data_IF_125224230625
#
_entry.id   IF_125224230625
#
_cell.length_a   1.000
_cell.length_b   1.000
_cell.length_c   1.000
_cell.angle_alpha   90.00
_cell.angle_beta   90.00
_cell.angle_gamma   90.00
#
_symmetry.space_group_name_H-M   'P 1'
#
loop_
_entity.id
_entity.type
_entity.pdbx_description
1 polymer ?
#
# COMPACT_ATOMS: atom_id res chain seq x y z
N UNK A 1 9.60 -1.24 14.70
CA UNK A 1 8.00 -1.82 15.81
C UNK A 1 8.61 -2.93 15.88
N UNK A 2 8.86 -3.37 17.35
CA UNK A 2 8.79 -4.89 17.43
C UNK A 2 7.07 -5.12 17.74
N UNK A 3 6.77 -6.23 16.92
CA UNK A 3 5.69 -7.07 16.90
C UNK A 3 5.77 -7.60 18.47
N UNK A 4 4.67 -7.60 19.77
CA UNK A 4 4.96 -7.96 20.56
C UNK A 4 3.62 -9.16 20.40
N UNK A 5 4.41 -10.37 20.94
CA UNK A 5 3.72 -12.15 20.36
C UNK A 5 3.28 -12.19 21.61
N UNK A 6 1.98 -11.65 22.50
CA UNK A 6 1.24 -11.80 23.44
C UNK A 6 0.34 -13.32 23.30
N UNK A 7 1.27 -14.15 23.96
CA UNK A 7 0.28 -15.19 24.31
C UNK A 7 -0.41 -15.17 25.80
N UNK A 8 -1.76 -15.19 25.96
CA UNK A 8 -2.04 -15.88 27.36
C UNK A 8 -2.67 -17.13 27.44
N UNK A 9 -2.33 -17.22 28.78
CA UNK A 9 -2.49 -18.79 28.96
C UNK A 9 -4.10 -18.65 29.37
N UNK A 10 -5.17 -19.03 29.02
CA UNK A 10 -6.52 -19.38 29.14
C UNK A 10 -6.34 -20.49 30.63
N UNK A 11 -6.56 -20.35 31.87
CA UNK A 11 -6.84 -20.80 32.77
C UNK A 11 -8.36 -21.46 32.40
N UNK A 12 -8.01 -22.34 32.40
CA UNK A 12 -9.57 -23.58 32.95
C UNK A 12 -10.21 -23.40 33.49
N UNK A 13 -11.40 -22.97 34.03
CA UNK A 13 -13.00 -23.23 34.86
C UNK A 13 -13.29 -24.27 34.43
N UNK A 14 -13.06 -25.60 35.63
CA UNK A 14 -14.07 -26.92 35.25
C UNK A 14 -15.66 -26.27 36.37
N UNK A 15 -16.71 -26.41 35.47
CA UNK A 15 -17.90 -27.00 36.36
C UNK A 15 -18.72 -28.02 35.48
N UNK A 16 -19.09 -28.80 36.48
CA UNK A 16 -19.31 -30.14 36.05
C UNK A 16 -20.71 -30.28 35.93
N UNK A 17 -21.23 -31.41 35.38
CA UNK A 17 -23.08 -31.72 35.41
C UNK A 17 -24.15 -31.34 34.79
N UNK A 18 -24.65 -32.22 33.87
CA UNK A 18 -25.67 -32.76 33.92
C UNK A 18 -25.71 -34.26 32.35
N UNK A 19 -26.07 -35.20 32.77
CA UNK A 19 -26.47 -36.56 31.75
C UNK A 19 -27.59 -36.15 31.55
N UNK A 20 -27.59 -35.72 29.98
CA UNK A 20 -29.40 -36.13 29.14
C UNK A 20 -29.04 -37.08 28.22
N UNK A 21 -29.01 -38.40 28.04
CA UNK A 21 -29.08 -39.19 27.12
C UNK A 21 -30.36 -38.94 26.27
N UNK A 22 -30.21 -38.97 25.10
CA UNK A 22 -31.10 -38.86 24.08
C UNK A 22 -30.73 -39.98 22.75
N UNK A 23 -30.76 -41.43 22.61
CA UNK A 23 -30.19 -41.69 20.96
C UNK A 23 -31.39 -41.52 20.06
N UNK A 24 -30.85 -40.96 19.05
CA UNK A 24 -31.25 -40.54 17.77
C UNK A 24 -30.03 -40.92 16.77
N UNK A 25 -30.33 -42.25 16.29
CA UNK A 25 -29.38 -42.22 14.92
C UNK A 25 -30.16 -41.27 13.92
N UNK A 26 -29.23 -41.07 13.25
CA UNK A 26 -29.15 -40.34 11.62
C UNK A 26 -27.93 -39.99 11.12
N UNK A 27 -27.64 -41.11 10.17
CA UNK A 27 -26.71 -41.23 9.20
C UNK A 27 -26.71 -39.86 8.40
N UNK A 28 -25.81 -39.07 8.85
CA UNK A 28 -25.52 -37.98 7.52
C UNK A 28 -23.77 -38.22 7.11
N UNK A 29 -24.78 -38.29 5.85
CA UNK A 29 -23.67 -38.49 4.55
C UNK A 29 -21.87 -37.99 4.44
N UNK A 30 -21.07 -38.38 4.30
CA UNK A 30 -20.17 -37.40 3.87
C UNK A 30 -20.45 -36.55 2.69
N UNK A 31 -20.44 -35.30 3.77
CA UNK A 31 -19.87 -33.98 2.71
C UNK A 31 -18.31 -33.77 2.82
N UNK A 32 -18.02 -34.45 1.37
CA UNK A 32 -16.60 -33.68 1.48
C UNK A 32 -15.95 -32.61 1.53
N UNK A 33 -14.87 -32.17 2.69
CA UNK A 33 -14.49 -31.43 3.06
C UNK A 33 -13.31 -30.98 1.84
N UNK A 34 -14.00 -30.11 1.29
CA UNK A 34 -12.91 -29.28 0.66
C UNK A 34 -12.13 -28.37 1.63
N UNK A 35 -11.04 -29.10 1.22
CA UNK A 35 -10.45 -27.60 2.45
C UNK A 35 -9.59 -26.52 1.82
N UNK A 36 -10.47 -25.74 2.37
CA UNK A 36 -10.43 -24.32 2.22
C UNK A 36 -9.16 -23.81 2.74
N UNK A 37 -7.79 -24.26 2.03
CA UNK A 37 -6.45 -23.27 2.67
C UNK A 37 -6.72 -21.71 2.62
N UNK A 38 -7.13 -21.75 3.83
CA UNK A 38 -7.38 -19.79 4.29
C UNK A 38 -6.25 -19.86 4.54
N UNK A 39 -5.26 -19.61 3.46
CA UNK A 39 -4.44 -18.55 4.08
C UNK A 39 -4.31 -17.65 5.09
N UNK A 40 -4.03 -17.44 6.43
CA UNK A 40 -4.37 -16.52 7.35
C UNK A 40 -3.24 -15.25 7.01
N UNK A 41 -4.11 -14.35 6.68
CA UNK A 41 -3.17 -12.99 6.38
C UNK A 41 -2.22 -12.50 7.08
N UNK A 42 -1.89 -13.28 8.23
CA UNK A 42 -1.03 -12.43 9.39
C UNK A 42 0.21 -13.10 8.83
N UNK A 43 0.39 -14.17 8.30
CA UNK A 43 1.90 -14.56 8.04
C UNK A 43 2.31 -14.06 6.86
N UNK A 44 1.84 -13.83 5.87
CA UNK A 44 2.52 -13.01 4.58
C UNK A 44 2.54 -11.68 4.63
N UNK A 45 1.92 -10.77 5.25
CA UNK A 45 2.38 -9.08 5.85
C UNK A 45 3.67 -9.19 6.40
N UNK A 46 4.39 -10.15 7.48
CA UNK A 46 5.54 -9.70 7.85
C UNK A 46 6.79 -10.38 7.14
N UNK A 47 6.25 -11.65 6.40
CA UNK A 47 6.96 -12.37 5.50
C UNK A 47 7.90 -11.32 4.67
N UNK A 48 7.53 -10.23 4.14
CA UNK A 48 7.86 -9.67 2.86
C UNK A 48 8.58 -8.17 3.26
N UNK A 49 9.18 -8.32 4.56
CA UNK A 49 10.12 -7.32 4.87
C UNK A 49 11.37 -7.91 4.44
N UNK A 50 12.11 -7.84 2.99
CA UNK A 50 13.12 -7.57 2.76
C UNK A 50 14.46 -7.42 3.72
N UNK A 51 14.79 -8.16 4.34
CA UNK A 51 15.81 -7.73 5.73
C UNK A 51 16.19 -6.77 5.91
N UNK A 52 15.33 -5.92 6.14
CA UNK A 52 15.49 -4.25 6.81
C UNK A 52 16.19 -3.21 6.11
N UNK A 53 16.26 -3.52 4.65
CA UNK A 53 16.43 -2.46 3.74
C UNK A 53 15.35 -1.88 3.10
N UNK A 54 15.32 -0.38 3.08
CA UNK A 54 14.25 0.35 1.74
C UNK A 54 14.42 -0.33 0.51
N UNK A 55 13.34 -0.72 0.15
CA UNK A 55 13.62 -0.25 -1.57
C UNK A 55 13.58 1.36 -2.16
N UNK A 56 15.02 1.14 -3.05
CA UNK A 56 16.14 1.98 -3.68
C UNK A 56 15.21 2.33 -5.38
N UNK A 57 13.86 1.35 -5.72
CA UNK A 57 13.39 2.20 -6.97
C UNK A 57 12.16 0.82 -7.42
N UNK A 58 11.37 1.99 -8.19
CA UNK A 58 10.51 1.02 -8.61
C UNK A 58 9.58 -0.22 -8.78
N UNK A 59 11.28 -0.89 -9.36
CA UNK A 59 10.77 -2.10 -9.22
C UNK A 59 10.67 -3.12 -8.60
N UNK A 60 12.14 -2.68 -7.31
CA UNK A 60 12.09 -3.19 -5.64
C UNK A 60 10.34 -3.05 -5.11
N UNK A 61 10.05 -1.96 -5.17
CA UNK A 61 8.85 -1.64 -4.79
C UNK A 61 7.74 -2.39 -5.13
N UNK A 62 7.79 -2.92 -6.30
CA UNK A 62 6.81 -4.07 -7.00
C UNK A 62 6.83 -5.28 -6.28
N UNK A 63 8.37 -5.59 -6.27
CA UNK A 63 8.64 -7.26 -6.07
C UNK A 63 7.24 -7.36 -4.83
N UNK A 64 6.73 -8.53 -4.99
CA UNK A 64 5.67 -9.18 -4.10
C UNK A 64 4.31 -9.24 -4.15
N UNK A 65 4.37 -7.90 -4.72
CA UNK A 65 2.91 -7.20 -5.05
C UNK A 65 1.70 -8.38 -5.44
N UNK A 66 0.72 -8.34 -4.78
CA UNK A 66 -0.09 -9.32 -4.77
C UNK A 66 -1.99 -8.61 -4.60
N UNK A 67 -2.88 -9.23 -5.38
CA UNK A 67 -4.09 -8.90 -5.43
C UNK A 67 -4.75 -9.62 -3.92
N UNK A 68 -5.43 -8.50 -3.18
CA UNK A 68 -6.09 -8.87 -1.68
C UNK A 68 -7.44 -9.33 -1.91
N UNK A 69 -8.11 -9.99 -1.32
CA UNK A 69 -9.66 -10.01 -1.27
C UNK A 69 -10.23 -9.25 -0.24
N UNK A 70 -11.20 -8.86 0.18
CA UNK A 70 -11.92 -8.07 1.78
C UNK A 70 -11.58 -6.86 1.26
N UNK A 71 -10.16 -6.20 0.52
CA UNK A 71 -10.65 -4.39 0.73
C UNK A 71 -11.55 -3.43 0.63
N UNK A 72 -12.28 -4.10 0.45
CA UNK A 72 -13.78 -2.79 0.01
C UNK A 72 -13.80 -3.28 -1.64
N UNK A 73 -14.94 -2.01 -1.72
CA UNK A 73 -15.09 -2.27 -3.52
C UNK A 73 -15.07 -0.62 -4.19
N UNK A 74 -13.60 0.09 -3.09
CA UNK A 74 -13.48 1.54 -4.11
C UNK A 74 -12.63 1.26 -5.57
N UNK A 75 -13.40 1.98 -6.20
CA UNK A 75 -13.05 2.12 -7.49
C UNK A 75 -12.59 3.52 -8.16
N UNK A 76 -11.79 3.91 -8.55
CA UNK A 76 -11.29 5.23 -9.35
C UNK A 76 -10.77 4.48 -10.89
N UNK A 77 -11.83 5.24 -12.17
CA UNK A 77 -11.53 5.02 -13.47
C UNK A 77 -10.35 5.99 -13.71
N UNK A 78 -9.22 5.55 -14.05
CA UNK A 78 -7.88 6.16 -14.31
C UNK A 78 -8.00 5.97 -16.27
N UNK A 79 -6.90 7.11 -16.21
CA UNK A 79 -6.67 7.18 -17.80
C UNK A 79 -5.43 6.11 -17.84
N UNK A 80 -5.46 4.71 -18.06
CA UNK A 80 -5.09 3.43 -18.27
C UNK A 80 -5.33 2.89 -19.91
N UNK A 81 -4.43 1.65 -19.94
CA UNK A 81 -4.95 0.80 -21.26
C UNK A 81 -4.83 -0.90 -20.59
N UNK A 82 -4.51 -0.78 -19.24
CA UNK A 82 -4.37 -1.99 -18.97
C UNK A 82 -5.33 -2.19 -18.00
N UNK A 83 -6.08 -3.40 -17.93
CA UNK A 83 -7.04 -3.73 -16.76
C UNK A 83 -6.18 -4.35 -15.37
N UNK A 84 -5.30 -4.95 -15.37
CA UNK A 84 -4.35 -4.96 -14.39
C UNK A 84 -4.01 -3.80 -13.64
N UNK A 85 -2.80 -2.86 -14.19
CA UNK A 85 -2.84 -1.50 -13.45
C UNK A 85 -3.88 -1.36 -13.06
N UNK A 86 -5.30 -1.38 -13.63
CA UNK A 86 -6.32 -0.55 -12.91
C UNK A 86 -6.64 -1.38 -11.49
N UNK A 87 -6.63 -2.51 -11.40
CA UNK A 87 -6.71 -3.48 -10.34
C UNK A 87 -5.91 -3.05 -9.14
N UNK A 88 -4.70 -2.86 -9.49
CA UNK A 88 -3.14 -2.51 -8.73
C UNK A 88 -3.59 -1.33 -7.99
N UNK A 89 -3.89 -0.61 -9.03
CA UNK A 89 -4.16 0.95 -8.95
C UNK A 89 -5.42 1.22 -7.81
N UNK A 90 -6.64 0.53 -7.85
CA UNK A 90 -7.88 0.74 -7.24
C UNK A 90 -6.99 0.16 -5.65
N UNK A 91 -6.61 -0.95 -5.78
CA UNK A 91 -5.58 -1.31 -4.10
C UNK A 91 -4.79 -0.79 -3.32
N UNK A 92 -4.20 -0.28 -4.61
CA UNK A 92 -3.37 1.01 -3.65
C UNK A 92 -4.24 2.25 -3.24
N UNK A 93 -4.64 2.62 -3.80
CA UNK A 93 -5.98 3.60 -3.36
C UNK A 93 -6.70 2.88 -1.47
N UNK A 94 -7.33 1.86 -1.87
CA UNK A 94 -7.54 1.37 -0.70
C UNK A 94 -6.43 1.42 0.73
N UNK A 95 -5.32 1.04 0.20
CA UNK A 95 -4.30 1.16 1.46
C UNK A 95 -3.73 2.39 1.78
N UNK A 96 -3.95 3.27 0.77
CA UNK A 96 -3.51 4.52 1.07
C UNK A 96 -4.59 5.30 2.15
N UNK A 97 -5.80 5.06 1.80
CA UNK A 97 -7.02 5.46 2.94
C UNK A 97 -7.07 4.07 4.10
N UNK A 98 -6.30 2.98 3.69
CA UNK A 98 -6.56 2.53 5.66
C UNK A 98 -5.24 2.78 5.87
N UNK A 99 -3.93 4.21 5.56
CA UNK A 99 -3.03 4.25 5.84
C UNK A 99 -1.59 3.22 5.70
N UNK A 100 -2.05 2.21 4.77
CA UNK A 100 -1.10 1.42 4.71
C UNK A 100 -0.16 1.71 3.75
N UNK A 101 0.24 2.87 3.72
CA UNK A 101 1.32 3.64 2.80
C UNK A 101 2.23 2.68 1.86
N UNK A 102 2.93 1.51 2.55
CA UNK A 102 3.98 0.53 2.11
C UNK A 102 3.30 -0.06 0.92
N UNK A 103 2.26 -0.63 1.48
CA UNK A 103 1.10 -1.77 0.61
C UNK A 103 0.92 -0.86 -0.50
N UNK A 104 0.15 0.21 -0.44
CA UNK A 104 -0.17 1.37 -1.51
C UNK A 104 0.83 1.47 -2.32
N UNK A 105 2.47 2.03 -1.91
CA UNK A 105 3.21 1.95 -2.81
C UNK A 105 4.00 0.95 -3.53
N UNK A 106 3.59 -0.27 -3.00
CA UNK A 106 3.76 -1.99 -3.68
C UNK A 106 3.07 -1.66 -4.45
N UNK A 107 1.47 -1.62 -4.69
CA UNK A 107 0.63 -1.41 -5.47
C UNK A 107 0.36 -0.57 -6.94
N UNK A 108 0.71 0.41 -6.15
CA UNK A 108 0.94 1.44 -7.45
C UNK A 108 2.12 1.34 -8.52
N UNK A 109 3.10 0.98 -7.23
CA UNK A 109 4.80 0.63 -8.48
C UNK A 109 4.23 -0.05 -9.71
N UNK A 110 3.58 -1.73 -8.78
CA UNK A 110 2.86 -2.92 -9.41
C UNK A 110 2.23 -2.23 -11.10
N UNK A 111 1.44 -1.39 -10.50
CA UNK A 111 0.14 -0.63 -11.97
C UNK A 111 1.52 -0.01 -12.79
N UNK A 112 1.75 0.35 -12.23
CA UNK A 112 3.38 1.15 -13.17
C UNK A 112 4.23 0.45 -13.91
N UNK A 113 3.89 -0.76 -13.58
CA UNK A 113 5.07 -1.87 -14.06
C UNK A 113 4.21 -2.40 -15.30
N UNK A 114 2.86 -2.97 -14.76
CA UNK A 114 1.82 -3.32 -15.72
C UNK A 114 1.48 -2.39 -16.84
N UNK A 115 1.47 -1.29 -16.76
CA UNK A 115 1.48 -0.04 -17.56
C UNK A 115 2.54 1.15 -17.49
N UNK A 116 3.16 1.34 -18.07
CA UNK A 116 4.16 2.33 -17.95
C UNK A 116 4.09 3.66 -18.77
N UNK A 117 2.98 3.70 -18.91
CA UNK A 117 2.13 4.82 -19.36
C UNK A 117 1.42 5.78 -18.59
N UNK A 118 0.74 4.68 -17.54
CA UNK A 118 0.04 5.05 -16.48
C UNK A 118 0.18 6.32 -15.67
N UNK A 119 0.15 7.33 -16.25
CA UNK A 119 0.78 8.93 -15.46
C UNK A 119 0.11 8.75 -14.00
N UNK A 120 -1.03 8.44 -13.29
CA UNK A 120 -1.44 8.51 -12.33
C UNK A 120 -1.23 6.97 -11.09
N UNK A 121 -0.52 6.32 -11.79
CA UNK A 121 0.13 4.93 -11.24
C UNK A 121 1.47 5.64 -10.73
N UNK A 122 2.04 6.17 -11.10
CA UNK A 122 3.30 6.65 -10.81
C UNK A 122 2.89 8.19 -9.70
N UNK A 123 1.85 8.71 -10.12
CA UNK A 123 1.10 9.68 -9.07
C UNK A 123 1.44 8.89 -7.77
N UNK A 124 0.66 7.66 -7.66
CA UNK A 124 0.66 6.72 -6.78
C UNK A 124 1.54 6.69 -5.78
N UNK A 125 2.70 6.06 -6.58
CA UNK A 125 3.83 5.59 -6.08
C UNK A 125 4.26 7.04 -5.41
N UNK A 126 4.46 8.27 -6.27
CA UNK A 126 5.21 9.33 -5.37
C UNK A 126 4.56 9.91 -4.32
N UNK A 127 2.81 9.58 -4.04
CA UNK A 127 1.90 10.38 -2.77
C UNK A 127 2.33 9.24 -1.79
N UNK A 128 2.75 8.13 -2.10
CA UNK A 128 2.99 7.06 -1.18
C UNK A 128 3.97 6.96 -0.46
N UNK A 129 4.92 6.98 -1.11
CA UNK A 129 6.61 6.68 -0.41
C UNK A 129 6.81 8.08 -0.01
N UNK A 130 6.44 8.92 -0.79
CA UNK A 130 6.83 10.47 0.02
C UNK A 130 6.32 10.55 0.95
N UNK A 131 6.50 12.08 1.90
CA UNK A 131 6.39 12.11 3.45
C UNK A 131 4.95 12.27 3.08
N UNK A 132 4.21 11.95 4.79
CA UNK A 132 3.14 11.93 5.12
C UNK A 132 3.10 12.18 6.48
N UNK A 133 1.77 12.67 7.04
CA UNK A 133 1.58 12.87 8.09
C UNK A 133 2.00 12.80 9.51
N UNK A 134 2.01 11.05 9.28
CA UNK A 134 2.30 10.30 10.11
C UNK A 134 3.94 10.16 9.99
N UNK A 135 4.74 10.31 8.54
CA UNK A 135 6.31 9.92 8.44
C UNK A 135 6.48 11.53 7.30
N UNK A 136 6.79 12.94 8.09
CA UNK A 136 6.56 14.08 7.83
C UNK A 136 8.35 13.99 7.05
N UNK A 137 9.30 12.60 7.64
CA UNK A 137 10.44 12.80 7.43
C UNK A 137 10.93 11.63 6.60
N UNK A 138 11.25 12.06 5.24
CA UNK A 138 12.05 10.59 4.40
C UNK A 138 13.11 10.06 4.77
N UNK A 139 13.58 9.10 4.47
CA UNK A 139 14.36 8.37 4.24
C UNK A 139 15.08 8.26 2.51
N UNK A 140 16.28 9.09 2.76
CA UNK A 140 16.83 9.25 0.69
C UNK A 140 16.81 8.01 0.25
N UNK A 141 16.43 6.70 -0.02
CA UNK A 141 16.42 5.87 -0.76
C UNK A 141 14.55 6.29 -1.05
N UNK A 142 13.56 6.58 -0.37
CA UNK A 142 12.12 6.78 -0.66
C UNK A 142 12.41 8.12 -1.38
N UNK A 143 13.49 9.45 -0.95
CA UNK A 143 12.88 10.63 -1.24
C UNK A 143 13.75 10.53 -3.04
N UNK A 144 14.25 9.45 -3.37
CA UNK A 144 14.60 9.41 -4.64
C UNK A 144 13.62 8.49 -5.36
N UNK A 145 12.60 7.35 -4.72
CA UNK A 145 12.25 6.61 -5.46
C UNK A 145 10.70 7.74 -5.83
N UNK A 146 10.37 8.90 -4.77
CA UNK A 146 8.99 9.83 -4.49
C UNK A 146 9.01 10.98 -5.89
N UNK A 147 11.08 10.83 -5.73
CA UNK A 147 11.04 12.05 -7.08
C UNK A 147 11.29 11.65 -8.37
N UNK A 148 11.57 10.14 -8.82
CA UNK A 148 11.85 9.55 -10.17
C UNK A 148 9.94 9.03 -10.40
N UNK A 149 9.52 9.11 -9.60
CA UNK A 149 8.05 8.58 -9.58
C UNK A 149 7.21 9.88 -10.17
N UNK A 150 7.56 11.25 -9.28
CA UNK A 150 6.78 12.26 -9.73
C UNK A 150 7.10 13.01 -11.34
N UNK A 151 8.43 12.52 -11.61
CA UNK A 151 8.83 12.83 -12.78
C UNK A 151 8.44 11.88 -13.80
N UNK A 152 8.14 10.81 -13.45
CA UNK A 152 7.56 9.93 -14.57
C UNK A 152 6.28 10.25 -15.02
N UNK A 153 5.10 10.20 -13.80
CA UNK A 153 4.33 11.26 -13.25
C UNK A 153 3.72 11.98 -14.60
N UNK A 154 4.77 13.09 -14.52
CA UNK A 154 4.70 14.36 -15.47
C UNK A 154 4.62 14.29 -16.50
N UNK A 155 5.91 13.71 -16.86
CA UNK A 155 6.29 12.87 -18.32
C UNK A 155 5.17 12.38 -19.15
N UNK A 156 4.52 11.76 -18.45
CA UNK A 156 3.15 10.74 -18.90
C UNK A 156 1.49 11.72 -18.68
N UNK A 157 2.02 13.04 -17.90
CA UNK A 157 0.56 13.65 -17.60
C UNK A 157 -0.38 13.98 -19.14
N UNK A 158 -0.13 14.11 -20.44
CA UNK A 158 0.14 14.65 -21.16
C UNK A 158 -1.36 13.84 -22.25
N UNK A 159 -1.13 12.32 -21.47
CA UNK A 159 -2.32 11.37 -22.25
C UNK A 159 -3.80 11.21 -21.08
N UNK A 160 -2.99 11.96 -19.72
CA UNK A 160 -4.34 11.86 -18.26
C UNK A 160 -5.48 12.93 -18.27
N UNK A 161 -6.63 12.68 -17.77
CA UNK A 161 -7.63 13.77 -17.66
C UNK A 161 -7.40 14.94 -17.22
N UNK A 162 -7.85 16.08 -17.63
CA UNK A 162 -8.00 17.50 -16.73
C UNK A 162 -7.72 17.17 -15.59
N UNK A 163 -8.51 16.25 -14.60
CA UNK A 163 -8.43 15.87 -13.10
C UNK A 163 -7.24 15.62 -12.32
N UNK A 164 -6.65 14.73 -13.63
CA UNK A 164 -5.39 13.41 -13.12
C UNK A 164 -4.16 14.39 -13.45
N UNK A 165 -4.67 15.22 -14.44
CA UNK A 165 -3.47 16.35 -14.47
C UNK A 165 -3.29 17.00 -13.33
N UNK A 166 -4.42 17.75 -13.06
CA UNK A 166 -3.84 18.94 -11.82
C UNK A 166 -3.54 18.27 -10.80
N UNK A 167 -4.23 16.94 -10.45
CA UNK A 167 -3.65 15.95 -8.81
C UNK A 167 -2.22 15.74 -9.17
N UNK A 168 -1.59 15.49 -10.52
CA UNK A 168 -0.27 15.30 -10.50
C UNK A 168 0.50 16.73 -10.41
N UNK A 169 0.14 17.63 -11.13
CA UNK A 169 0.77 19.01 -10.79
C UNK A 169 0.79 19.89 -9.18
N UNK A 170 -0.89 19.34 -8.96
CA UNK A 170 -0.79 19.75 -7.00
C UNK A 170 0.26 18.51 -6.35
N UNK A 171 0.73 17.44 -6.70
CA UNK A 171 1.78 17.18 -6.06
C UNK A 171 2.84 17.20 -6.24
N UNK A 172 3.39 18.06 -7.58
CA UNK A 172 5.14 18.24 -7.73
C UNK A 172 4.96 19.80 -6.67
N UNK A 173 4.11 20.32 -6.43
CA UNK A 173 4.38 21.22 -5.11
C UNK A 173 4.79 20.81 -3.77
N UNK A 174 4.36 19.41 -3.75
CA UNK A 174 5.21 18.96 -2.30
C UNK A 174 6.67 18.29 -2.51
N UNK A 175 6.89 18.71 -3.58
CA UNK A 175 8.73 18.73 -4.50
C UNK A 175 9.42 19.38 -4.70
N UNK A 176 9.77 20.34 -4.06
CA UNK A 176 11.00 21.51 -4.42
C UNK A 176 11.77 21.30 -4.81
N UNK A 177 12.58 22.22 -6.32
CA UNK A 177 13.25 21.77 -7.23
C UNK A 177 14.59 23.17 -6.31
N UNK A 178 15.80 22.24 -6.86
CA UNK A 178 16.23 20.91 -6.99
C UNK A 178 16.06 19.71 -6.12
N UNK A 179 15.79 18.81 -6.37
CA UNK A 179 15.38 17.68 -5.80
C UNK A 179 16.67 16.29 -6.33
N UNK A 180 16.94 15.70 -4.97
CA UNK A 180 16.90 15.61 -4.04
C UNK A 180 17.71 17.35 -2.79
N UNK A 181 16.86 17.74 -2.22
CA UNK A 181 17.18 18.54 -0.93
C UNK A 181 18.65 17.83 -0.82
N UNK A 182 19.94 19.41 -0.06
CA UNK A 182 21.28 19.02 -0.34
C UNK A 182 21.26 18.08 1.56
N UNK A 183 21.46 17.13 1.47
CA UNK A 183 21.46 17.26 3.56
C UNK A 183 22.22 17.73 4.21
N UNK A 184 23.32 18.35 3.69
CA UNK A 184 24.16 19.26 4.17
C UNK A 184 23.84 20.81 4.50
N UNK A 185 22.69 20.96 4.01
CA UNK A 185 21.86 22.22 4.29
C UNK A 185 20.87 22.17 5.32
N UNK A 186 20.82 20.96 6.21
CA UNK A 186 19.81 20.56 7.23
C UNK A 186 18.51 20.44 6.62
N UNK A 187 17.90 20.97 5.80
CA UNK A 187 16.64 21.19 5.32
C UNK A 187 16.28 20.53 4.48
N UNK A 188 15.37 19.70 5.59
CA UNK A 188 14.66 18.82 5.00
C UNK A 188 13.50 18.92 4.87
N UNK A 189 12.65 18.18 4.23
CA UNK A 189 11.11 17.59 3.72
C UNK A 189 10.46 18.01 4.78
N UNK A 190 10.67 18.76 5.68
CA UNK A 190 9.69 19.68 6.89
C UNK A 190 9.38 20.76 5.93
N UNK A 191 10.55 21.73 5.13
CA UNK A 191 10.24 22.65 4.35
C UNK A 191 9.11 22.16 2.98
N UNK A 192 9.16 21.23 2.67
CA UNK A 192 8.16 20.82 1.48
C UNK A 192 6.39 20.92 1.48
N UNK A 193 6.53 20.44 3.39
CA UNK A 193 5.14 20.38 3.74
C UNK A 193 4.78 21.58 4.08
N UNK A 194 5.66 22.51 4.65
CA UNK A 194 5.41 23.72 4.86
C UNK A 194 5.29 24.63 3.84
N UNK A 195 5.91 24.78 2.87
CA UNK A 195 5.72 25.46 1.63
C UNK A 195 4.64 25.16 1.06
N UNK A 196 3.92 24.08 0.82
CA UNK A 196 2.71 23.39 0.25
C UNK A 196 1.53 24.17 1.12
N UNK A 197 1.79 24.61 2.41
CA UNK A 197 1.07 24.68 3.03
C UNK A 197 0.53 26.58 3.76
N UNK A 198 1.43 27.33 3.36
CA UNK A 198 2.22 28.86 2.59
C UNK A 198 1.46 29.68 1.32
N UNK A 199 0.99 28.44 0.38
CA UNK A 199 0.83 28.77 -0.95
C UNK A 199 -0.61 28.68 -0.98
N UNK A 200 -1.45 28.61 0.07
CA UNK A 200 -3.10 28.96 -0.25
C UNK A 200 -3.15 30.12 0.55
#
# INVERSE_FOLDING_TARGET
>A
MKCINRTAPYVGVLSAAALFTFAASRTIGDAAERGRNVVSPSSTLCANQSKGRLPTSLSEWAEGAQLFAGLGTFHREMSAGSKEAQAYFDQGMRFLWAFNHDEATRSFAKAAQDDPHCAMCYWGVALTVGPNYNLPMMAEPRAKVAWEALQLALQNAGSATPVEQALISALSSRYPNPWPLDPSNGGPVLLAYSAARAGN
#
